data_IF_610874672199
#
_entry.id   IF_610874672199
#
_cell.length_a   1.000
_cell.length_b   1.000
_cell.length_c   1.000
_cell.angle_alpha   90.00
_cell.angle_beta   90.00
_cell.angle_gamma   90.00
#
_symmetry.space_group_name_H-M   'P 1'
#
loop_
_entity.id
_entity.type
_entity.pdbx_description
1 polymer ?
#
# COMPACT_ATOMS: atom_id res chain seq x y z
N UNK A 1 -29.73 -21.76 -15.62
CA UNK A 1 -28.80 -21.85 -14.51
C UNK A 1 -27.43 -21.17 -14.36
N UNK A 2 -27.84 -20.09 -13.94
CA UNK A 2 -26.90 -19.00 -13.99
C UNK A 2 -25.70 -19.27 -12.73
N UNK A 3 -24.89 -19.62 -13.13
CA UNK A 3 -23.61 -20.04 -11.91
C UNK A 3 -23.10 -18.51 -11.98
N UNK A 4 -23.73 -17.90 -10.81
CA UNK A 4 -23.16 -16.97 -10.24
C UNK A 4 -21.68 -17.50 -9.60
N UNK A 5 -20.51 -17.29 -10.16
CA UNK A 5 -18.88 -17.49 -10.49
C UNK A 5 -19.38 -15.92 -9.57
N UNK A 6 -19.47 -15.99 -8.10
CA UNK A 6 -19.43 -15.25 -7.20
C UNK A 6 -17.32 -15.11 -6.97
N UNK A 7 -17.09 -14.06 -7.72
CA UNK A 7 -15.49 -13.94 -7.89
C UNK A 7 -15.28 -13.37 -6.50
N UNK A 8 -14.45 -13.97 -5.30
CA UNK A 8 -14.35 -13.74 -4.42
C UNK A 8 -13.38 -12.57 -4.52
N UNK A 9 -14.04 -11.36 -4.06
CA UNK A 9 -13.19 -10.06 -3.64
C UNK A 9 -12.20 -10.76 -2.30
N UNK A 10 -11.26 -9.78 -2.68
CA UNK A 10 -10.01 -10.05 -2.22
C UNK A 10 -9.44 -8.13 -1.64
N UNK A 11 -9.19 -8.17 -0.29
CA UNK A 11 -8.56 -6.82 0.30
C UNK A 11 -7.03 -6.68 0.34
N UNK A 12 -6.27 -6.26 0.10
CA UNK A 12 -5.44 -5.43 0.22
C UNK A 12 -4.82 -4.44 0.94
N UNK A 13 -3.89 -3.83 1.71
CA UNK A 13 -3.56 -2.86 2.49
C UNK A 13 -2.36 -2.05 1.22
N UNK A 14 -2.96 -0.98 0.94
CA UNK A 14 -1.86 -0.16 0.33
C UNK A 14 -1.51 0.79 1.43
N UNK A 15 -0.62 1.69 1.03
CA UNK A 15 0.26 3.07 1.79
C UNK A 15 0.61 3.80 0.98
N UNK A 16 0.49 5.62 0.41
CA UNK A 16 0.79 6.16 0.04
C UNK A 16 1.94 6.80 1.11
N UNK A 17 3.05 6.51 0.73
CA UNK A 17 3.92 6.79 1.50
C UNK A 17 4.48 7.98 1.61
N UNK A 18 5.52 9.11 2.65
CA UNK A 18 5.87 10.13 3.22
C UNK A 18 6.35 10.88 1.80
N UNK A 19 7.00 10.37 0.93
CA UNK A 19 7.91 10.64 -0.41
C UNK A 19 6.48 11.16 -1.30
N UNK A 20 5.55 10.58 -1.25
CA UNK A 20 4.30 10.77 -2.47
C UNK A 20 3.81 12.08 -2.04
N UNK A 21 3.10 11.60 -0.65
CA UNK A 21 2.37 12.77 -0.18
C UNK A 21 3.23 14.54 0.34
N UNK A 22 4.60 14.13 0.60
CA UNK A 22 5.29 15.33 0.71
C UNK A 22 5.42 15.96 -0.80
N UNK A 23 5.13 15.38 -1.75
CA UNK A 23 5.53 16.04 -3.39
C UNK A 23 3.45 16.01 -3.57
N UNK A 24 3.06 16.23 -3.19
CA UNK A 24 1.18 16.08 -3.53
C UNK A 24 0.67 15.01 -4.60
N UNK A 25 1.13 13.94 -4.31
CA UNK A 25 1.27 12.95 -5.45
C UNK A 25 -0.41 11.98 -4.90
N UNK A 26 -0.60 12.23 -3.63
CA UNK A 26 -1.76 11.53 -3.32
C UNK A 26 -2.97 11.48 -4.19
N UNK A 27 -3.50 12.74 -4.27
CA UNK A 27 -4.50 12.79 -5.50
C UNK A 27 -4.61 11.76 -6.54
N UNK A 28 -3.09 11.57 -7.21
CA UNK A 28 -3.00 11.13 -8.36
C UNK A 28 -3.10 9.50 -8.27
N UNK A 29 -2.17 9.16 -6.93
CA UNK A 29 -2.29 7.51 -6.95
C UNK A 29 -3.87 7.04 -6.78
N UNK A 30 -4.53 8.12 -5.99
CA UNK A 30 -5.66 7.64 -5.49
C UNK A 30 -6.67 7.93 -7.11
N UNK A 31 -6.70 8.76 -7.88
CA UNK A 31 -7.25 8.44 -9.25
C UNK A 31 -6.50 7.16 -10.29
N UNK A 32 -5.31 6.77 -9.92
CA UNK A 32 -5.06 5.87 -10.48
C UNK A 32 -5.91 4.49 -9.92
N UNK A 33 -5.60 4.42 -8.49
CA UNK A 33 -6.76 3.41 -8.09
C UNK A 33 -8.01 2.86 -8.25
N UNK A 34 -8.35 3.82 -8.75
CA UNK A 34 -10.10 4.18 -8.71
C UNK A 34 -10.00 3.57 -10.47
N UNK A 35 -9.51 4.41 -10.92
CA UNK A 35 -9.47 4.06 -12.58
C UNK A 35 -9.21 2.58 -12.87
N UNK A 36 -8.40 1.88 -12.20
CA UNK A 36 -8.18 0.76 -11.74
C UNK A 36 -9.25 -0.14 -11.72
N UNK A 37 -10.33 0.29 -11.19
CA UNK A 37 -11.57 -0.40 -10.57
C UNK A 37 -11.51 -1.13 -9.14
N UNK A 38 -10.74 -0.44 -8.62
CA UNK A 38 -10.53 -1.05 -6.60
C UNK A 38 -11.58 -0.41 -6.49
N UNK A 39 -12.51 -1.04 -5.52
CA UNK A 39 -13.47 -0.17 -4.53
C UNK A 39 -12.16 0.46 -3.03
N UNK A 40 -11.77 1.84 -2.81
CA UNK A 40 -11.23 2.34 -1.59
C UNK A 40 -12.96 1.95 -0.38
N UNK A 41 -12.02 0.86 0.62
CA UNK A 41 -12.72 0.34 2.05
C UNK A 41 -12.89 1.00 2.80
N UNK A 42 -11.18 1.95 3.22
CA UNK A 42 -11.50 2.62 4.08
C UNK A 42 -9.48 3.82 3.49
N UNK A 43 -9.63 4.69 4.45
CA UNK A 43 -8.69 5.22 3.97
C UNK A 43 -8.18 6.54 5.38
N UNK A 44 -7.15 6.62 6.01
CA UNK A 44 -6.85 7.27 6.36
C UNK A 44 -5.50 7.93 6.67
N UNK A 45 -5.36 9.13 6.92
CA UNK A 45 -3.80 10.14 6.68
C UNK A 45 -3.41 9.75 8.41
N UNK A 46 -2.34 9.57 8.22
CA UNK A 46 -1.97 9.06 9.59
C UNK A 46 -0.39 9.54 9.46
N UNK A 47 0.13 9.78 10.76
CA UNK A 47 1.14 10.08 10.90
C UNK A 47 2.40 9.20 12.02
N UNK A 48 3.06 8.18 11.38
CA UNK A 48 3.43 6.88 12.09
C UNK A 48 4.89 7.69 13.36
N UNK A 49 4.40 7.05 14.65
CA UNK A 49 5.78 7.31 15.65
C UNK A 49 7.10 6.10 14.94
N UNK A 50 8.01 6.31 15.11
CA UNK A 50 8.59 5.14 14.85
C UNK A 50 8.55 3.87 15.58
N UNK A 51 7.40 3.74 16.33
CA UNK A 51 7.61 2.76 17.65
C UNK A 51 6.43 2.15 16.66
N UNK A 52 5.47 3.21 15.83
CA UNK A 52 4.33 2.11 15.42
C UNK A 52 4.48 1.86 13.71
N UNK A 53 5.75 2.58 13.30
CA UNK A 53 6.73 2.33 11.89
C UNK A 53 6.96 0.26 12.45
N UNK A 54 8.05 0.81 13.46
CA UNK A 54 8.65 -0.66 13.85
C UNK A 54 7.60 -1.77 14.01
N UNK A 55 6.73 -1.30 14.67
CA UNK A 55 5.43 -2.44 15.45
C UNK A 55 4.46 -3.08 13.40
N UNK A 56 4.34 -1.75 12.81
CA UNK A 56 3.90 -2.40 11.42
C UNK A 56 4.92 -3.47 10.54
N UNK A 57 6.22 -2.94 10.20
CA UNK A 57 7.23 -3.81 10.02
C UNK A 57 7.78 -4.77 10.71
N UNK A 58 7.24 -5.39 11.78
CA UNK A 58 7.88 -6.47 12.66
C UNK A 58 8.57 -7.43 11.96
N UNK A 59 7.73 -8.13 10.63
CA UNK A 59 8.03 -8.96 10.00
C UNK A 59 9.83 -8.78 9.39
N UNK A 60 10.62 -7.49 9.43
CA UNK A 60 11.56 -7.29 8.43
C UNK A 60 12.66 -6.79 9.97
N UNK A 61 11.81 -7.01 10.93
CA UNK A 61 13.20 -6.36 11.85
C UNK A 61 14.73 -7.17 11.94
N UNK A 62 14.66 -7.86 11.29
CA UNK A 62 16.02 -8.57 11.23
C UNK A 62 16.64 -8.17 10.18
N UNK A 63 16.03 -7.93 9.03
CA UNK A 63 16.50 -7.22 7.56
C UNK A 63 17.81 -5.96 8.01
N UNK A 64 18.24 -5.98 7.46
CA UNK A 64 19.20 -5.09 7.55
C UNK A 64 18.51 -3.18 7.12
N UNK A 65 18.02 -3.39 6.28
CA UNK A 65 17.16 -1.97 6.09
C UNK A 65 15.91 -1.77 6.71
N UNK A 66 15.84 -2.12 7.99
CA UNK A 66 14.80 -2.31 8.81
C UNK A 66 14.87 -0.47 9.88
N UNK A 67 15.76 -0.36 10.05
CA UNK A 67 15.83 0.87 10.54
C UNK A 67 15.71 2.19 9.65
N UNK A 68 16.17 2.09 8.46
CA UNK A 68 16.40 3.04 7.46
C UNK A 68 14.74 2.87 6.78
N UNK A 69 14.12 1.93 7.09
CA UNK A 69 12.74 1.86 6.35
C UNK A 69 11.59 2.65 7.60
N UNK A 70 12.13 1.98 8.45
CA UNK A 70 11.25 2.45 9.77
C UNK A 70 11.18 4.05 10.20
N UNK A 71 12.46 4.61 9.98
CA UNK A 71 12.99 6.03 10.08
C UNK A 71 12.17 6.81 8.97
N UNK A 72 12.21 6.27 7.86
CA UNK A 72 11.42 7.00 6.36
C UNK A 72 10.02 6.76 6.66
N UNK A 73 9.27 6.21 7.15
CA UNK A 73 8.07 6.23 7.36
C UNK A 73 7.28 6.82 8.45
N UNK A 74 8.25 6.87 9.23
CA UNK A 74 8.05 7.92 10.43
C UNK A 74 8.05 9.44 10.27
N UNK A 75 9.11 9.73 9.33
CA UNK A 75 9.22 10.99 9.25
C UNK A 75 8.35 11.75 8.30
N UNK A 76 7.04 11.49 8.45
CA UNK A 76 6.46 12.70 8.09
C UNK A 76 4.80 11.60 7.87
N UNK A 77 3.88 12.34 7.11
CA UNK A 77 2.41 11.74 7.03
C UNK A 77 2.42 10.98 6.18
N UNK A 78 1.76 9.97 5.99
CA UNK A 78 1.01 8.75 5.00
C UNK A 78 -0.01 8.69 4.83
N UNK A 79 -0.44 8.25 3.63
CA UNK A 79 -2.04 7.68 3.82
C UNK A 79 -2.04 5.84 3.42
N UNK A 80 -2.92 5.34 4.37
CA UNK A 80 -3.17 4.03 4.34
C UNK A 80 -4.63 4.14 3.82
N UNK A 81 -4.79 2.80 2.71
CA UNK A 81 -5.79 2.27 2.72
C UNK A 81 -6.14 1.02 2.38
N UNK A 82 -7.69 0.50 2.29
CA UNK A 82 -8.07 -0.82 1.92
C UNK A 82 -8.52 -0.67 0.42
N UNK A 83 -7.95 -1.50 -0.30
CA UNK A 83 -8.20 -2.04 -1.14
C UNK A 83 -8.91 -2.79 -1.41
N UNK A 84 -10.15 -3.19 -2.76
CA UNK A 84 -11.00 -4.28 -2.62
C UNK A 84 -11.20 -4.21 -3.97
N UNK A 85 -10.67 -5.63 -4.66
CA UNK A 85 -11.45 -5.99 -6.09
C UNK A 85 -11.10 -7.35 -6.24
N UNK A 86 -10.75 -8.53 -7.03
CA UNK A 86 -10.54 -9.67 -7.56
C UNK A 86 -9.14 -9.45 -7.74
N UNK A 87 -8.61 -10.44 -6.62
CA UNK A 87 -7.30 -10.51 -7.09
C UNK A 87 -6.22 -9.43 -6.63
N UNK A 88 -7.02 -8.71 -5.50
CA UNK A 88 -6.58 -7.42 -4.65
C UNK A 88 -4.91 -7.25 -4.82
N UNK A 89 -4.71 -8.07 -4.01
CA UNK A 89 -2.84 -8.04 -4.08
C UNK A 89 -2.09 -8.12 -5.19
N UNK A 90 -2.54 -8.79 -5.64
CA UNK A 90 -1.55 -9.31 -7.38
C UNK A 90 -1.69 -8.22 -8.31
N UNK A 91 -3.24 -7.58 -8.09
CA UNK A 91 -3.74 -6.13 -8.83
C UNK A 91 -3.12 -5.17 -8.59
N UNK A 92 -2.77 -4.99 -7.13
CA UNK A 92 -2.31 -3.73 -6.78
C UNK A 92 -0.96 -3.97 -7.28
N UNK A 93 0.08 -4.92 -6.69
CA UNK A 93 1.76 -5.31 -7.18
C UNK A 93 1.50 -4.43 -8.46
N UNK A 94 1.13 -5.43 -9.28
CA UNK A 94 1.01 -5.12 -10.98
C UNK A 94 1.32 -3.11 -11.38
N UNK A 95 -0.36 -2.93 -10.42
CA UNK A 95 -0.06 -1.18 -11.19
C UNK A 95 1.27 -0.45 -10.13
N UNK A 96 1.41 -1.03 -9.05
CA UNK A 96 2.49 -0.40 -8.18
C UNK A 96 3.96 -0.74 -9.24
N UNK A 97 3.69 -1.81 -9.77
CA UNK A 97 5.51 -1.94 -10.67
C UNK A 97 6.61 -2.66 -9.71
N UNK A 98 7.44 -2.55 -10.36
CA UNK A 98 8.74 -3.34 -9.35
C UNK A 98 9.42 -1.95 -8.33
N UNK A 99 9.83 -3.10 -7.08
CA UNK A 99 10.26 -2.28 -6.19
C UNK A 99 11.33 -1.44 -6.45
N UNK A 100 11.92 -1.46 -7.33
CA UNK A 100 13.23 -0.55 -7.87
C UNK A 100 12.51 0.24 -8.99
N UNK A 101 12.29 1.48 -9.51
CA UNK A 101 11.83 2.10 -9.64
C UNK A 101 12.46 1.94 -11.40
N UNK A 102 14.20 1.67 -11.44
CA UNK A 102 14.40 1.21 -12.17
C UNK A 102 14.17 0.42 -13.38
N UNK A 103 13.26 -0.74 -12.79
CA UNK A 103 13.31 -2.19 -13.32
C UNK A 103 11.93 -2.04 -13.37
N UNK A 104 11.04 -1.20 -12.75
CA UNK A 104 9.48 -0.63 -13.21
C UNK A 104 9.37 -0.36 -14.54
N UNK A 105 7.93 -1.32 -15.08
CA UNK A 105 7.63 -1.04 -15.97
C UNK A 105 6.88 0.23 -16.50
N UNK A 106 6.80 0.69 -18.02
CA UNK A 106 6.08 1.94 -17.95
C UNK A 106 4.65 1.66 -17.69
N UNK A 107 4.45 2.90 -17.37
CA UNK A 107 2.79 2.83 -16.44
C UNK A 107 2.40 2.26 -15.19
N UNK A 108 3.87 2.03 -14.41
CA UNK A 108 3.52 1.35 -13.05
C UNK A 108 3.40 2.82 -11.96
N UNK A 109 3.21 2.68 -11.03
CA UNK A 109 2.92 3.86 -10.03
C UNK A 109 4.82 4.43 -9.83
N UNK A 110 5.20 3.16 -9.72
CA UNK A 110 6.96 3.62 -9.27
C UNK A 110 7.20 3.79 -10.53
N UNK A 111 7.84 3.80 -12.00
CA UNK A 111 8.06 3.90 -12.72
C UNK A 111 7.86 5.58 -12.90
N UNK A 112 6.77 6.04 -12.19
CA UNK A 112 6.32 7.49 -12.86
C UNK A 112 6.90 7.98 -11.40
N UNK A 113 6.15 7.95 -10.68
CA UNK A 113 6.65 8.50 -9.52
C UNK A 113 7.94 8.26 -8.17
N UNK A 114 8.06 6.90 -8.87
CA UNK A 114 9.16 6.70 -7.07
C UNK A 114 10.58 7.21 -7.12
N UNK A 115 11.36 7.86 -6.60
CA UNK A 115 12.86 8.22 -6.23
C UNK A 115 13.93 7.56 -6.43
N UNK A 116 13.35 6.25 -5.62
CA UNK A 116 14.44 5.40 -5.16
C UNK A 116 13.73 3.93 -4.55
N UNK A 117 14.44 2.82 -4.16
CA UNK A 117 13.81 1.92 -3.61
C UNK A 117 13.47 2.13 -2.76
N UNK A 118 13.90 2.81 -1.54
CA UNK A 118 13.10 3.61 -0.28
C UNK A 118 12.30 3.89 -0.56
N UNK A 119 12.27 5.27 -1.24
CA UNK A 119 11.80 6.41 -1.78
C UNK A 119 10.47 6.07 -3.06
N UNK A 120 10.16 4.60 -2.60
CA UNK A 120 9.65 4.04 -4.04
C UNK A 120 7.60 4.74 -4.23
N UNK A 121 7.07 5.80 -3.41
CA UNK A 121 5.83 6.13 -3.14
C UNK A 121 4.71 5.28 -2.85
N UNK A 122 4.84 3.81 -3.07
CA UNK A 122 3.63 3.21 -1.87
C UNK A 122 4.31 1.76 -1.69
N UNK A 123 3.05 1.56 -0.64
CA UNK A 123 3.40 -0.03 -0.19
C UNK A 123 2.22 -1.01 -0.66
N UNK A 124 2.27 -2.05 -0.73
CA UNK A 124 1.12 -3.04 -0.94
C UNK A 124 1.70 -4.48 -0.08
N UNK A 125 0.48 -4.89 0.44
CA UNK A 125 0.23 -6.14 0.91
C UNK A 125 1.18 -7.54 0.46
N UNK A 126 1.78 -7.81 0.70
CA UNK A 126 2.81 -9.44 -0.40
C UNK A 126 2.02 -10.45 -0.59
N UNK A 127 0.99 -10.90 0.76
CA UNK A 127 0.23 -11.96 0.65
C UNK A 127 -1.00 -11.72 1.81
N UNK A 128 -1.84 -12.90 1.84
CA UNK A 128 -3.47 -13.01 2.32
C UNK A 128 -2.91 -12.48 3.86
N UNK A 129 -1.83 -13.31 4.44
CA UNK A 129 -1.98 -13.30 5.52
C UNK A 129 -1.05 -12.04 6.13
N UNK A 130 -0.28 -11.36 5.42
CA UNK A 130 0.45 -9.94 5.03
C UNK A 130 -1.18 -8.60 5.43
N UNK A 131 -1.78 -8.69 4.45
CA UNK A 131 -2.59 -8.46 4.13
C UNK A 131 -3.73 -8.35 5.34
N UNK A 132 -3.97 -9.35 5.98
CA UNK A 132 -5.10 -9.26 7.35
C UNK A 132 -4.40 -9.22 8.48
N UNK A 133 -2.97 -9.10 8.25
CA UNK A 133 -2.10 -8.10 9.83
C UNK A 133 -2.15 -6.68 9.48
N UNK A 134 -2.05 -6.59 8.41
CA UNK A 134 -1.31 -4.97 8.07
C UNK A 134 -3.07 -3.91 7.92
N UNK A 135 -4.19 -4.57 7.30
CA UNK A 135 -5.48 -4.24 7.88
C UNK A 135 -6.06 -4.14 9.11
N UNK A 136 -5.71 -4.77 9.67
CA UNK A 136 -5.75 -5.16 10.98
C UNK A 136 -4.73 -4.06 12.01
N UNK A 137 -4.07 -3.66 11.48
CA UNK A 137 -2.63 -2.87 12.14
C UNK A 137 -3.79 -1.44 11.83
N UNK A 138 -3.78 -0.83 11.23
CA UNK A 138 -4.65 0.38 10.81
C UNK A 138 -6.21 0.87 11.46
N UNK A 139 -6.73 -0.33 10.92
CA UNK A 139 -8.55 -0.34 11.39
C UNK A 139 -9.15 -1.01 11.71
N UNK A 140 -10.11 -1.00 12.55
CA UNK A 140 -11.33 -1.82 12.92
C UNK A 140 -12.41 -2.21 12.06
N UNK A 141 -12.55 -3.77 12.23
CA UNK A 141 -13.30 -4.93 11.42
C UNK A 141 -14.74 -3.44 11.06
N UNK A 142 -15.15 -2.80 12.24
CA UNK A 142 -16.28 -1.95 11.98
C UNK A 142 -16.22 -0.66 11.15
N UNK A 143 -15.08 -0.39 10.87
CA UNK A 143 -14.55 1.04 9.72
C UNK A 143 -14.37 0.48 8.51
N UNK A 144 -14.49 -0.94 8.34
CA UNK A 144 -14.63 -1.35 6.67
C UNK A 144 -15.98 -1.58 6.24
N UNK A 145 -16.61 -1.07 5.63
CA UNK A 145 -18.09 -1.33 4.79
C UNK A 145 -17.90 -2.00 3.58
#
# INVERSE_FOLDING_TARGET
MVCNNLLMSQRTLAIIKPDAVERKLSGRIIQRIENEGFAIRGMRRVNLSRAQAEGFYAVHRERPFFGSLTSFMSSGPAIVLVLEAEDAIKKWRTLMGATDPAKADAGTLRKEFAESIERNATHGSDAPDTAAYEIGYFFAGVDLI
#
